data_IF_884681404792
#
_entry.id   IF_884681404792
#
_cell.length_a   1.000
_cell.length_b   1.000
_cell.length_c   1.000
_cell.angle_alpha   90.00
_cell.angle_beta   90.00
_cell.angle_gamma   90.00
#
_symmetry.space_group_name_H-M   'P 1'
#
loop_
_entity.id
_entity.type
_entity.pdbx_description
1 polymer ?
#
# COMPACT_ATOMS: atom_id res chain seq x y z
N UNK A 1 -34.39 -0.52 -24.93
CA UNK A 1 -34.38 -1.49 -24.34
C UNK A 1 -32.91 -1.68 -24.04
N UNK A 2 -32.04 -2.07 -25.59
CA UNK A 2 -31.09 -2.52 -24.82
C UNK A 2 -29.83 -1.37 -24.87
N UNK A 3 -29.90 -0.40 -24.66
CA UNK A 3 -28.95 0.67 -24.03
C UNK A 3 -29.24 0.75 -22.61
N UNK A 4 -30.37 0.53 -22.43
CA UNK A 4 -30.77 0.88 -20.54
C UNK A 4 -30.18 -0.47 -20.16
N UNK A 5 -30.44 -1.37 -20.66
CA UNK A 5 -29.30 -2.48 -20.18
C UNK A 5 -28.24 -3.10 -19.78
N UNK A 6 -27.69 -2.19 -20.86
CA UNK A 6 -25.93 -1.98 -20.90
C UNK A 6 -25.57 -0.97 -19.51
N UNK A 7 -26.17 -0.11 -19.35
CA UNK A 7 -26.12 0.86 -18.62
C UNK A 7 -26.28 0.38 -17.28
N UNK A 8 -27.37 -0.36 -17.33
CA UNK A 8 -27.93 -0.97 -16.20
C UNK A 8 -26.67 -2.40 -15.85
N UNK A 9 -26.00 -2.91 -16.36
CA UNK A 9 -24.84 -3.71 -16.32
C UNK A 9 -23.62 -2.95 -16.01
N UNK A 10 -23.56 -2.08 -16.35
CA UNK A 10 -22.55 -0.85 -15.79
C UNK A 10 -22.58 -0.51 -14.85
N UNK A 11 -23.36 -0.36 -13.88
CA UNK A 11 -23.53 0.59 -12.37
C UNK A 11 -23.73 -0.64 -11.42
N UNK A 12 -23.73 -2.15 -12.23
CA UNK A 12 -23.69 -3.24 -10.85
C UNK A 12 -21.83 -3.81 -10.72
N UNK A 13 -21.18 -3.07 -11.56
CA UNK A 13 -20.12 -3.28 -11.63
C UNK A 13 -18.72 -2.38 -10.96
N UNK A 14 -19.69 -1.72 -9.81
CA UNK A 14 -18.87 -0.79 -8.87
C UNK A 14 -17.97 -2.08 -7.66
N UNK A 15 -16.96 -1.85 -7.62
CA UNK A 15 -16.47 -2.47 -6.59
C UNK A 15 -16.99 -1.55 -5.16
N UNK A 16 -17.35 -2.25 -4.58
CA UNK A 16 -17.95 -1.32 -3.15
C UNK A 16 -16.59 -1.98 -2.50
N UNK A 17 -15.90 -0.98 -2.41
CA UNK A 17 -14.71 -0.82 -0.96
C UNK A 17 -15.20 -1.03 0.11
N UNK A 18 -15.48 -2.58 0.98
CA UNK A 18 -15.66 -2.86 2.36
C UNK A 18 -14.49 -1.92 2.99
N UNK A 19 -15.05 -1.48 3.95
CA UNK A 19 -14.87 -0.43 5.15
C UNK A 19 -15.12 -1.36 6.76
N UNK A 20 -16.32 -1.80 6.32
CA UNK A 20 -17.21 -2.44 7.68
C UNK A 20 -17.28 -4.32 7.21
N UNK A 21 -16.75 -4.71 8.54
CA UNK A 21 -17.65 -6.14 8.15
C UNK A 21 -18.76 -6.25 9.09
N UNK A 22 -20.17 -6.41 8.48
CA UNK A 22 -21.38 -6.62 9.72
C UNK A 22 -21.34 -7.98 9.96
N UNK A 23 -22.35 -8.56 10.66
CA UNK A 23 -22.46 -10.34 11.13
C UNK A 23 -22.78 -10.60 9.64
N UNK A 24 -22.32 -12.16 9.67
CA UNK A 24 -22.41 -13.16 8.64
C UNK A 24 -21.60 -12.86 7.12
N UNK A 25 -20.55 -11.65 7.49
CA UNK A 25 -19.55 -11.27 6.29
C UNK A 25 -18.36 -11.85 6.90
N UNK A 26 -17.73 -12.15 5.52
CA UNK A 26 -16.45 -12.31 5.67
C UNK A 26 -15.30 -12.05 4.84
N UNK A 27 -14.09 -11.36 4.98
CA UNK A 27 -12.73 -11.39 4.03
C UNK A 27 -12.08 -12.33 3.45
N UNK A 28 -12.24 -12.57 2.77
CA UNK A 28 -11.42 -13.96 1.65
C UNK A 28 -10.12 -13.88 1.76
N UNK A 29 -9.30 -14.53 1.06
CA UNK A 29 -8.31 -14.58 0.49
C UNK A 29 -8.21 -13.60 -0.76
N UNK A 30 -7.14 -12.48 -0.94
CA UNK A 30 -7.42 -11.77 -2.36
C UNK A 30 -8.12 -10.69 -2.07
N UNK A 31 -9.24 -10.63 -1.04
CA UNK A 31 -9.95 -9.52 -0.55
C UNK A 31 -9.22 -8.62 0.32
N UNK A 32 -9.68 -7.20 0.28
CA UNK A 32 -8.92 -6.78 1.00
C UNK A 32 -10.16 -5.65 1.74
N UNK A 33 -10.20 -4.99 3.08
CA UNK A 33 -10.10 -3.84 3.83
C UNK A 33 -9.98 -2.64 4.11
N UNK A 34 -10.29 -1.79 3.35
CA UNK A 34 -9.61 -0.46 3.18
C UNK A 34 -10.45 0.43 4.36
N UNK A 35 -9.61 1.06 5.42
CA UNK A 35 -10.40 2.12 6.18
C UNK A 35 -11.29 2.95 5.66
N UNK A 36 -12.14 4.11 6.52
CA UNK A 36 -12.56 5.03 5.70
C UNK A 36 -11.39 5.81 5.75
N UNK A 37 -11.68 6.56 4.61
CA UNK A 37 -10.48 7.23 3.99
C UNK A 37 -9.31 7.14 3.68
N UNK A 38 -9.00 5.42 3.48
CA UNK A 38 -8.13 5.26 2.36
C UNK A 38 -6.65 4.66 3.31
N UNK A 39 -6.50 5.12 4.87
CA UNK A 39 -5.67 5.44 5.63
C UNK A 39 -4.68 3.78 5.74
N UNK A 40 -5.22 2.98 6.02
CA UNK A 40 -4.85 1.70 5.86
C UNK A 40 -5.28 0.34 5.29
N UNK A 41 -5.08 -0.15 4.79
CA UNK A 41 -5.49 -2.01 4.06
C UNK A 41 -5.43 -2.84 5.20
N UNK A 42 -5.89 -3.72 5.55
CA UNK A 42 -6.07 -5.06 5.99
C UNK A 42 -6.20 -6.07 4.90
N UNK A 43 -5.32 -6.69 5.04
CA UNK A 43 -5.73 -7.99 3.92
C UNK A 43 -4.49 -9.14 4.59
N UNK A 44 -5.40 -10.30 3.95
CA UNK A 44 -4.21 -11.76 3.98
C UNK A 44 -3.10 -11.73 3.06
N UNK A 45 -2.30 -11.98 3.54
CA UNK A 45 -0.76 -11.95 2.94
C UNK A 45 -0.05 -13.09 3.57
N UNK A 46 1.11 -13.64 2.21
CA UNK A 46 1.84 -14.76 2.39
C UNK A 46 3.35 -14.13 2.18
N UNK A 47 4.19 -14.34 3.70
CA UNK A 47 5.46 -13.97 3.37
C UNK A 47 6.40 -14.62 2.73
N UNK A 48 7.28 -14.22 1.79
CA UNK A 48 7.96 -14.90 0.40
C UNK A 48 7.14 -16.06 -0.18
N UNK A 49 7.90 -17.27 0.55
CA UNK A 49 7.62 -18.81 -0.21
C UNK A 49 6.46 -19.11 1.10
N UNK A 50 6.58 -18.68 1.83
CA UNK A 50 5.77 -20.03 3.28
C UNK A 50 4.31 -20.07 3.08
N UNK A 51 4.05 -20.52 3.28
CA UNK A 51 2.56 -21.50 3.41
C UNK A 51 1.65 -20.80 4.30
N UNK A 52 1.85 -20.46 5.09
CA UNK A 52 1.45 -19.14 6.28
C UNK A 52 0.45 -18.21 5.84
N UNK A 53 -0.12 -17.96 6.40
CA UNK A 53 -1.07 -16.78 5.88
C UNK A 53 -1.42 -16.40 7.47
N UNK A 54 -1.19 -14.56 6.98
CA UNK A 54 -0.90 -13.55 8.14
C UNK A 54 -2.12 -12.57 7.22
N UNK A 55 -3.16 -12.28 8.93
CA UNK A 55 -3.83 -11.16 8.44
C UNK A 55 -3.07 -9.65 8.79
N UNK A 56 -3.22 -8.86 8.11
CA UNK A 56 -2.68 -7.12 8.63
C UNK A 56 -2.61 -6.50 8.11
N UNK A 57 -2.27 -5.49 8.15
CA UNK A 57 -2.15 -3.72 7.36
C UNK A 57 -1.31 -3.54 6.56
N UNK A 58 -1.28 -2.98 4.96
CA UNK A 58 -0.16 -2.85 4.13
C UNK A 58 0.61 -1.64 4.36
N UNK A 59 1.73 -2.04 5.46
CA UNK A 59 2.36 -0.65 5.16
C UNK A 59 3.67 -0.87 3.92
N UNK A 60 3.45 -1.37 3.01
CA UNK A 60 4.27 -1.54 1.64
C UNK A 60 5.56 -2.76 1.61
N UNK A 61 6.52 -3.27 0.98
CA UNK A 61 7.41 -3.80 0.66
C UNK A 61 8.65 -3.24 1.57
N UNK A 62 9.40 -4.15 2.23
CA UNK A 62 10.54 -3.89 2.77
C UNK A 62 11.71 -3.70 1.91
N UNK A 63 12.56 -2.19 1.84
CA UNK A 63 13.50 -2.00 1.14
C UNK A 63 14.75 -1.91 1.50
N UNK A 64 14.99 -2.61 2.62
CA UNK A 64 16.46 -2.41 3.52
C UNK A 64 16.82 -1.72 4.77
N UNK A 65 15.56 -0.50 4.74
CA UNK A 65 15.92 0.47 5.27
C UNK A 65 14.67 0.48 6.37
N UNK A 66 13.33 0.69 5.41
CA UNK A 66 11.90 0.54 6.46
C UNK A 66 11.53 0.31 5.24
N UNK A 67 10.14 -0.08 5.72
CA UNK A 67 8.68 -0.13 4.70
C UNK A 67 8.29 1.17 3.52
N UNK A 68 8.33 0.27 2.57
CA UNK A 68 7.98 1.57 1.46
C UNK A 68 6.78 2.61 1.96
N UNK A 69 5.76 2.16 2.37
CA UNK A 69 5.09 3.25 2.43
C UNK A 69 5.13 4.39 3.91
N UNK A 70 6.21 4.00 4.31
CA UNK A 70 6.98 5.27 5.20
C UNK A 70 7.74 5.73 5.08
N UNK A 71 8.40 6.09 3.61
CA UNK A 71 9.48 7.11 3.38
C UNK A 71 9.69 8.02 4.15
N UNK A 72 9.44 8.57 5.20
CA UNK A 72 10.06 9.40 5.93
C UNK A 72 10.55 8.97 7.43
N UNK A 73 10.57 7.61 7.68
CA UNK A 73 11.49 7.45 8.48
C UNK A 73 12.66 6.19 8.04
N UNK A 74 13.22 7.28 8.05
CA UNK A 74 14.66 7.33 8.54
C UNK A 74 15.94 6.73 9.41
N UNK A 75 16.68 6.46 9.12
CA UNK A 75 17.72 5.55 10.32
C UNK A 75 18.70 6.84 11.04
N UNK A 76 18.79 8.25 10.56
CA UNK A 76 19.13 9.06 11.21
C UNK A 76 18.69 9.71 12.27
N UNK A 77 18.16 8.87 12.67
CA UNK A 77 17.39 9.69 14.77
C UNK A 77 17.66 8.82 15.77
N UNK A 78 18.52 7.79 15.44
CA UNK A 78 18.97 7.37 16.34
C UNK A 78 18.69 5.95 17.10
N UNK A 79 18.06 5.50 16.22
CA UNK A 79 17.21 3.87 15.97
C UNK A 79 17.30 3.10 14.72
N UNK A 80 17.54 2.02 14.34
CA UNK A 80 17.31 1.17 13.32
C UNK A 80 16.39 0.69 12.82
N UNK A 81 15.37 0.25 11.65
CA UNK A 81 14.34 -0.49 11.47
C UNK A 81 15.17 -1.98 11.15
N UNK A 82 14.39 -3.27 12.03
CA UNK A 82 15.17 -4.44 11.38
C UNK A 82 13.42 -4.97 11.06
N UNK A 83 13.48 -5.55 9.87
CA UNK A 83 12.47 -6.55 9.47
C UNK A 83 12.88 -8.10 9.25
N UNK A 84 12.88 -9.04 9.91
CA UNK A 84 13.50 -10.21 9.66
C UNK A 84 12.54 -11.22 8.71
N UNK A 85 12.77 -11.64 7.87
CA UNK A 85 11.49 -12.67 7.15
C UNK A 85 12.64 -13.95 7.10
N UNK A 86 11.85 -15.36 7.55
CA UNK A 86 12.53 -16.12 7.32
C UNK A 86 11.86 -17.50 7.71
N UNK A 87 11.88 -18.56 7.82
CA UNK A 87 11.50 -20.03 7.45
C UNK A 87 10.36 -19.94 9.24
N UNK A 88 11.00 -19.62 9.84
CA UNK A 88 10.90 -19.85 11.60
C UNK A 88 9.71 -18.77 11.94
N UNK A 89 10.51 -17.41 11.56
CA UNK A 89 9.92 -16.39 12.37
C UNK A 89 9.65 -15.12 11.34
N UNK A 90 8.69 -14.00 11.63
CA UNK A 90 8.17 -12.84 10.61
C UNK A 90 8.49 -12.30 11.83
N UNK A 91 9.27 -10.80 12.06
CA UNK A 91 8.77 -9.81 12.67
C UNK A 91 9.36 -8.42 12.18
N UNK A 92 9.34 -7.33 12.80
CA UNK A 92 9.57 -6.08 12.57
C UNK A 92 9.84 -5.51 14.18
N UNK A 93 10.82 -4.86 14.39
CA UNK A 93 11.65 -4.59 15.12
C UNK A 93 12.36 -2.88 15.03
N UNK A 94 12.30 -1.96 16.11
CA UNK A 94 13.05 -0.89 16.14
C UNK A 94 14.25 -0.86 17.10
N UNK A 95 15.25 -0.79 17.20
CA UNK A 95 16.94 -1.15 17.49
C UNK A 95 17.06 0.38 17.94
N UNK A 96 17.27 0.46 19.37
CA UNK A 96 17.63 1.57 19.93
C UNK A 96 18.45 2.27 20.10
N UNK A 97 19.24 3.16 19.58
CA UNK A 97 21.00 3.37 19.90
C UNK A 97 20.85 4.18 21.20
N UNK A 98 22.23 4.05 21.84
CA UNK A 98 22.50 5.14 22.96
C UNK A 98 21.45 4.90 23.69
N UNK A 99 21.55 6.23 24.69
CA UNK A 99 20.09 6.36 25.72
C UNK A 99 18.93 6.52 25.42
N UNK A 100 18.12 6.39 24.03
CA UNK A 100 17.12 5.78 23.93
C UNK A 100 16.00 5.46 23.99
N UNK A 101 15.01 5.12 24.12
CA UNK A 101 13.78 4.30 23.91
C UNK A 101 13.07 4.20 22.96
N UNK A 102 12.51 3.57 22.34
CA UNK A 102 11.33 3.75 21.10
C UNK A 102 10.46 3.04 21.29
N UNK A 103 8.95 3.36 21.06
CA UNK A 103 7.69 2.79 21.06
C UNK A 103 6.96 2.91 20.14
N UNK A 104 6.24 2.07 19.26
CA UNK A 104 5.28 2.05 18.17
C UNK A 104 4.03 1.64 19.01
N UNK A 105 3.18 3.03 18.97
CA UNK A 105 1.71 2.90 19.25
C UNK A 105 0.86 2.88 18.05
N UNK A 106 -0.68 1.97 18.10
CA UNK A 106 -1.31 2.85 17.44
C UNK A 106 -2.43 3.55 18.15
N UNK A 107 -2.67 4.85 17.46
CA UNK A 107 -3.75 5.43 17.88
C UNK A 107 -5.31 5.25 17.60
N UNK A 108 -5.90 4.93 18.97
CA UNK A 108 -7.65 4.59 18.53
C UNK A 108 -8.28 5.44 16.57
N UNK A 109 -7.28 6.14 16.55
CA UNK A 109 -7.68 6.33 14.80
C UNK A 109 -7.22 5.74 14.11
N UNK A 110 -6.64 4.69 13.77
CA UNK A 110 -5.46 3.97 13.70
C UNK A 110 -4.22 4.31 13.05
N UNK A 111 -4.14 5.33 13.29
CA UNK A 111 -2.52 6.11 12.85
C UNK A 111 -1.89 5.62 13.77
N UNK A 112 -0.53 5.10 13.37
CA UNK A 112 0.81 4.61 14.02
C UNK A 112 1.57 6.01 14.53
N UNK A 113 2.02 5.65 16.07
CA UNK A 113 2.89 6.72 16.43
C UNK A 113 3.98 5.94 16.40
N UNK A 114 5.23 6.65 16.09
CA UNK A 114 6.76 6.41 16.62
C UNK A 114 6.71 7.45 17.74
N UNK A 115 7.19 6.58 19.22
CA UNK A 115 7.23 7.79 20.24
C UNK A 115 8.67 7.54 20.43
N UNK A 116 9.84 8.26 20.73
CA UNK A 116 10.77 8.43 21.42
C UNK A 116 11.15 9.34 22.48
N UNK A 117 11.69 8.56 23.40
CA UNK A 117 12.11 9.25 24.86
C UNK A 117 13.69 8.82 25.26
N UNK A 118 14.32 10.09 25.62
CA UNK A 118 15.36 9.92 26.29
C UNK A 118 15.29 9.03 27.72
N UNK A 119 16.41 7.85 28.03
CA UNK A 119 16.32 7.38 29.15
C UNK A 119 16.15 8.04 30.40
N UNK A 120 16.58 8.98 30.52
CA UNK A 120 16.22 10.12 31.26
C UNK A 120 15.46 11.35 31.75
N UNK A 121 14.43 11.21 30.34
CA UNK A 121 13.05 12.10 30.38
C UNK A 121 12.08 10.87 30.72
N UNK A 122 10.97 11.21 31.43
CA UNK A 122 9.53 10.99 31.48
C UNK A 122 9.05 11.00 30.35
N UNK A 123 8.91 12.12 29.21
CA UNK A 123 8.07 12.71 28.07
C UNK A 123 8.60 11.82 27.01
N UNK A 124 7.57 11.49 26.46
CA UNK A 124 7.46 10.60 24.73
C UNK A 124 6.82 12.26 24.04
N UNK A 125 8.14 12.67 23.64
CA UNK A 125 7.52 13.05 22.06
C UNK A 125 7.16 12.10 20.74
N UNK A 126 6.39 12.46 20.15
CA UNK A 126 6.15 11.87 19.04
C UNK A 126 7.36 11.97 17.62
N UNK A 127 7.89 11.15 17.05
CA UNK A 127 8.86 11.65 16.39
C UNK A 127 8.58 11.22 14.56
N UNK A 128 6.89 10.81 14.81
CA UNK A 128 6.59 10.33 13.62
C UNK A 128 5.60 9.96 13.68
N UNK A 129 3.85 10.25 13.27
CA UNK A 129 2.96 9.71 12.84
C UNK A 129 2.75 8.95 10.95
N UNK A 130 2.37 8.26 11.32
CA UNK A 130 1.37 7.49 10.14
C UNK A 130 0.45 7.05 10.03
N UNK A 131 -0.55 7.78 8.88
CA UNK A 131 0.17 8.56 7.82
C UNK A 131 0.69 9.98 8.48
N UNK A 132 1.82 10.32 7.27
CA UNK A 132 2.14 11.80 7.82
C UNK A 132 1.73 12.70 6.50
N UNK A 133 1.45 12.10 5.41
CA UNK A 133 0.85 12.76 4.04
C UNK A 133 0.68 12.16 3.14
N UNK A 134 0.19 12.05 2.10
CA UNK A 134 -1.32 11.44 1.02
C UNK A 134 -0.33 10.28 0.22
N UNK A 135 0.92 10.51 0.66
CA UNK A 135 1.62 8.97 -0.57
C UNK A 135 1.40 8.37 0.84
N UNK A 136 1.41 8.06 2.11
CA UNK A 136 1.38 7.05 2.82
C UNK A 136 0.16 6.83 3.23
N UNK A 137 -1.13 7.39 2.54
CA UNK A 137 -2.61 6.94 2.63
C UNK A 137 -2.58 6.02 1.21
N UNK A 138 -3.03 4.69 1.70
CA UNK A 138 -3.13 3.84 0.95
C UNK A 138 -4.07 4.48 -0.39
N UNK A 139 -3.86 3.81 -2.00
CA UNK A 139 -4.53 3.65 -2.53
C UNK A 139 -4.93 5.08 -3.09
N UNK A 140 -4.23 6.09 -2.36
CA UNK A 140 -4.51 7.82 -3.10
C UNK A 140 -4.04 7.55 -4.43
N UNK A 141 -3.01 6.88 -5.51
CA UNK A 141 -3.24 6.92 -6.94
C UNK A 141 -3.59 5.27 -7.06
N UNK A 142 -4.66 5.81 -8.31
CA UNK A 142 -4.95 4.62 -8.64
C UNK A 142 -4.12 3.43 -9.44
N UNK A 143 -4.23 2.46 -9.81
CA UNK A 143 -3.73 1.67 -10.43
C UNK A 143 -2.84 1.93 -11.78
N UNK A 144 -1.51 1.86 -11.65
CA UNK A 144 -0.04 2.32 -12.83
C UNK A 144 -0.22 3.98 -12.84
N UNK A 145 -0.48 4.38 -11.57
CA UNK A 145 0.23 5.85 -10.92
C UNK A 145 0.92 5.54 -9.91
N UNK A 146 1.92 6.64 -9.59
CA UNK A 146 2.65 6.66 -8.51
C UNK A 146 2.47 8.27 -7.94
N UNK A 147 2.88 7.54 -6.41
CA UNK A 147 2.24 9.10 -5.50
C UNK A 147 3.79 10.01 -5.68
N UNK A 148 3.57 10.89 -5.51
CA UNK A 148 4.99 11.86 -5.16
C UNK A 148 4.59 12.82 -4.54
N UNK A 149 5.77 13.03 -3.84
CA UNK A 149 5.52 14.03 -2.81
C UNK A 149 6.26 15.65 -3.56
N UNK A 150 7.02 16.07 -4.82
CA UNK A 150 7.23 16.75 -4.97
C UNK A 150 6.11 18.23 -5.76
N UNK A 151 6.16 19.02 -5.26
CA UNK A 151 5.47 20.07 -5.52
C UNK A 151 5.28 20.61 -6.94
N UNK A 152 5.65 19.84 -7.51
CA UNK A 152 5.91 20.77 -8.75
C UNK A 152 4.79 20.43 -9.74
N UNK A 153 3.77 19.06 -9.81
CA UNK A 153 2.67 18.99 -10.34
C UNK A 153 2.09 17.30 -10.04
N UNK A 154 0.96 17.73 -9.35
CA UNK A 154 0.10 16.81 -9.03
C UNK A 154 0.49 15.88 -8.39
N UNK A 155 -0.05 15.29 -7.03
CA UNK A 155 0.06 14.67 -5.80
C UNK A 155 0.73 13.14 -6.65
N UNK A 156 -0.18 12.67 -7.38
CA UNK A 156 -0.09 11.31 -8.68
C UNK A 156 0.03 11.48 -9.52
N UNK A 157 0.94 11.04 -10.56
CA UNK A 157 1.75 10.72 -11.90
C UNK A 157 1.36 9.79 -12.62
N UNK A 158 0.75 9.26 -13.94
CA UNK A 158 0.76 8.59 -14.58
C UNK A 158 2.26 7.69 -14.15
N UNK A 159 2.48 6.38 -14.80
CA UNK A 159 4.07 6.18 -15.12
C UNK A 159 4.19 6.41 -16.41
N UNK A 160 5.67 6.51 -16.72
CA UNK A 160 6.10 5.79 -17.85
C UNK A 160 4.94 5.46 -19.10
N UNK A 161 4.91 5.83 -20.79
CA UNK A 161 3.83 5.00 -21.32
C UNK A 161 2.31 5.10 -20.47
N UNK A 162 1.52 5.55 -19.71
CA UNK A 162 0.49 5.49 -19.59
C UNK A 162 -0.46 6.87 -19.25
N UNK A 163 -1.43 6.91 -19.82
CA UNK A 163 -2.37 8.33 -19.56
C UNK A 163 -3.80 8.07 -18.38
N UNK A 164 -4.03 9.29 -17.89
CA UNK A 164 -5.01 8.93 -17.10
C UNK A 164 -6.52 8.98 -17.95
N UNK A 165 -7.48 7.72 -17.06
CA UNK A 165 -8.31 7.36 -17.42
C UNK A 165 -9.20 8.42 -17.73
N UNK A 166 -9.99 9.18 -16.74
CA UNK A 166 -10.46 10.62 -17.11
C UNK A 166 -9.45 11.62 -16.37
N UNK A 167 -9.16 12.16 -17.78
CA UNK A 167 -8.86 13.08 -17.40
C UNK A 167 -9.24 14.87 -16.45
N UNK A 168 -10.23 14.67 -16.91
CA UNK A 168 -11.16 15.52 -16.21
C UNK A 168 -11.06 15.25 -14.97
N UNK A 169 -11.52 13.94 -13.94
CA UNK A 169 -11.21 13.69 -12.38
C UNK A 169 -9.93 13.96 -12.61
N UNK A 170 -9.13 13.53 -13.30
CA UNK A 170 -8.00 13.76 -13.13
C UNK A 170 -7.37 15.24 -12.33
N UNK A 171 -7.84 15.89 -12.87
CA UNK A 171 -7.62 17.33 -13.16
C UNK A 171 -7.99 18.00 -12.05
N UNK A 172 -9.33 17.27 -11.59
CA UNK A 172 -10.32 17.97 -10.41
C UNK A 172 -9.19 16.80 -8.57
N UNK A 173 -8.03 16.50 -9.22
CA UNK A 173 -7.26 15.70 -8.22
C UNK A 173 -8.11 14.47 -7.63
N UNK A 174 -8.84 14.10 -8.45
CA UNK A 174 -9.54 12.47 -8.59
C UNK A 174 -8.38 11.45 -9.06
N UNK A 175 -7.51 10.50 -8.34
CA UNK A 175 -6.96 9.79 -8.85
C UNK A 175 -6.69 8.31 -8.87
N UNK A 176 -8.41 7.96 -8.51
CA UNK A 176 -8.79 6.71 -8.30
C UNK A 176 -8.78 5.87 -9.13
N UNK A 177 -9.28 6.02 -10.60
CA UNK A 177 -9.58 5.18 -11.57
C UNK A 177 -8.07 4.76 -11.99
N UNK A 178 -6.39 5.78 -11.78
CA UNK A 178 -5.78 5.51 -12.28
C UNK A 178 -5.32 5.57 -13.74
N UNK A 179 -4.79 5.01 -14.20
CA UNK A 179 -3.94 5.15 -15.59
C UNK A 179 -4.49 3.96 -16.80
N UNK A 180 -4.26 4.22 -18.12
CA UNK A 180 -4.73 3.13 -18.95
C UNK A 180 -3.01 3.29 -19.83
N UNK A 181 -2.49 2.40 -20.23
CA UNK A 181 -1.51 1.97 -21.18
C UNK A 181 -1.66 2.85 -22.29
N UNK A 182 -0.99 3.54 -23.41
CA UNK A 182 -1.05 4.19 -24.03
C UNK A 182 -0.88 3.62 -25.59
N UNK A 183 0.13 2.07 -25.48
CA UNK A 183 0.03 1.29 -26.29
C UNK A 183 -0.41 -0.28 -25.88
N UNK A 184 -0.78 -0.96 -26.64
CA UNK A 184 -1.11 -2.60 -26.58
C UNK A 184 0.22 -3.30 -26.18
N UNK A 185 0.04 -4.52 -25.21
CA UNK A 185 1.21 -5.08 -25.61
C UNK A 185 0.93 -6.52 -26.39
N UNK A 186 2.57 -6.64 -27.09
CA UNK A 186 2.03 -7.67 -28.24
C UNK A 186 2.80 -8.76 -27.30
N UNK A 187 2.92 -10.12 -26.90
CA UNK A 187 3.39 -11.00 -26.26
C UNK A 187 3.17 -12.26 -27.33
N UNK A 188 4.58 -11.63 -27.99
CA UNK A 188 5.26 -13.31 -29.05
C UNK A 188 5.25 -14.08 -28.11
N UNK A 189 4.15 -14.95 -28.43
CA UNK A 189 4.53 -16.56 -28.23
C UNK A 189 5.57 -17.49 -29.35
N UNK A 190 6.47 -17.47 -28.69
CA UNK A 190 7.97 -18.02 -29.78
C UNK A 190 7.83 -19.45 -29.39
N UNK A 191 6.52 -20.27 -30.25
CA UNK A 191 6.26 -21.62 -30.28
C UNK A 191 7.89 -22.16 -30.40
N UNK A 192 8.69 -23.09 -29.24
CA UNK A 192 9.69 -23.55 -30.40
C UNK A 192 8.87 -25.02 -30.28
N UNK A 193 9.01 -25.50 -31.42
CA UNK A 193 7.82 -26.69 -32.00
C UNK A 193 9.08 -27.58 -32.00
N UNK A 194 10.02 -28.49 -30.88
CA UNK A 194 10.66 -29.16 -30.37
C UNK A 194 10.90 -30.06 -31.61
N UNK A 195 11.66 -30.15 -32.79
CA UNK A 195 11.89 -31.30 -33.69
C UNK A 195 12.09 -32.57 -33.03
N UNK A 196 11.24 -33.72 -33.28
CA UNK A 196 11.45 -34.94 -32.67
C UNK A 196 12.37 -35.41 -33.57
N UNK A 197 13.64 -35.74 -33.88
CA UNK A 197 13.78 -37.11 -34.77
C UNK A 197 14.11 -38.32 -34.22
N UNK A 198 13.80 -39.23 -34.42
CA UNK A 198 13.77 -40.80 -34.38
C UNK A 198 14.70 -41.18 -35.72
#
# INVERSE_FOLDING_TARGET
MLVVYSILLFILGTFVVLDTIIPSQSIKDEETLESAGGTFELAFFSPGNSTRRYLGIRAGSWNGIRFTGTPRLNPNQGFLYRFELNKDEVYYEVDDQGPLISRLSIKQSGFIQHLVRSTQSKFWPTVYDAPEYQCEIYSVSGAHAACRSDSSSSVCACLDGFEPKSPEEWSMSNWSKGCLRMTELSCEKTMNSGTILG
#
